data_IF_223315927591
#
_entry.id   IF_223315927591
#
_cell.length_a   1.000
_cell.length_b   1.000
_cell.length_c   1.000
_cell.angle_alpha   90.00
_cell.angle_beta   90.00
_cell.angle_gamma   90.00
#
_symmetry.space_group_name_H-M   'P 1'
#
loop_
_entity.id
_entity.type
_entity.pdbx_description
1 polymer ?
#
# COMPACT_ATOMS: atom_id res chain seq x y z
N UNK A 1 5.73 8.30 45.68
CA UNK A 1 5.96 9.74 45.30
C UNK A 1 5.69 10.12 43.89
N UNK A 2 4.89 10.75 43.43
CA UNK A 2 4.00 11.30 42.40
C UNK A 2 5.24 12.45 42.20
N UNK A 3 6.83 12.65 41.34
CA UNK A 3 6.97 13.79 41.09
C UNK A 3 6.07 14.81 39.48
N UNK A 4 5.88 15.94 40.15
CA UNK A 4 4.77 16.18 39.01
C UNK A 4 5.95 17.77 38.94
N UNK A 5 6.61 18.00 37.42
CA UNK A 5 7.23 18.80 36.44
C UNK A 5 6.16 19.34 35.92
N UNK A 6 6.73 20.84 36.46
CA UNK A 6 5.78 21.79 35.61
C UNK A 6 6.21 21.67 33.79
N UNK A 7 5.51 21.92 32.98
CA UNK A 7 6.25 21.81 31.17
C UNK A 7 5.50 23.55 30.99
N UNK A 8 6.35 23.83 29.94
CA UNK A 8 6.17 25.08 29.81
C UNK A 8 4.82 24.72 28.55
N UNK A 9 3.63 25.69 28.42
CA UNK A 9 2.50 25.81 26.87
C UNK A 9 3.28 24.80 26.23
N UNK A 10 2.44 23.61 25.86
CA UNK A 10 3.02 23.22 24.54
C UNK A 10 1.55 22.55 24.04
N UNK A 11 1.47 22.18 22.63
CA UNK A 11 0.34 21.46 21.77
C UNK A 11 1.29 19.90 21.57
N UNK A 12 0.31 18.62 22.33
CA UNK A 12 0.76 17.43 22.08
C UNK A 12 0.15 16.84 20.56
N UNK A 13 0.63 16.75 19.47
CA UNK A 13 0.09 15.91 18.05
C UNK A 13 0.50 14.56 18.31
N UNK A 14 -0.34 13.85 18.03
CA UNK A 14 -0.12 12.06 18.28
C UNK A 14 -0.60 11.50 16.75
N UNK A 15 -0.07 10.54 16.32
CA UNK A 15 -0.99 9.54 15.23
C UNK A 15 -0.29 8.50 15.27
N UNK A 16 -1.28 7.26 15.40
CA UNK A 16 -1.31 5.74 15.33
C UNK A 16 -2.13 5.34 14.24
N UNK A 17 -1.36 4.06 13.40
CA UNK A 17 -2.59 3.31 12.95
C UNK A 17 -3.64 2.54 13.22
N UNK A 18 -3.45 2.44 15.04
CA UNK A 18 -4.08 1.47 15.67
C UNK A 18 -5.08 2.39 16.67
N UNK A 19 -5.44 2.80 16.39
CA UNK A 19 -6.71 3.55 17.15
C UNK A 19 -7.41 2.94 18.15
N UNK A 20 -8.06 1.80 17.77
CA UNK A 20 -8.26 0.86 18.85
C UNK A 20 -7.87 0.45 19.98
N UNK A 21 -6.34 0.85 19.61
CA UNK A 21 -5.67 -0.29 21.49
C UNK A 21 -5.25 1.45 22.03
N UNK A 22 -5.79 2.72 21.51
CA UNK A 22 -5.86 3.91 22.31
C UNK A 22 -6.63 3.68 23.97
N UNK A 23 -6.65 3.51 24.79
CA UNK A 23 -7.60 3.96 26.21
C UNK A 23 -8.46 4.91 25.60
N UNK A 24 -9.61 4.86 25.91
CA UNK A 24 -10.88 5.48 25.89
C UNK A 24 -10.45 7.20 27.03
N UNK A 25 -9.93 7.25 27.85
CA UNK A 25 -8.96 8.40 28.48
C UNK A 25 -8.55 9.09 27.92
N UNK A 26 -7.32 8.21 27.12
CA UNK A 26 -6.33 8.83 26.35
C UNK A 26 -6.60 9.57 25.23
N UNK A 27 -7.74 8.78 24.54
CA UNK A 27 -8.39 9.47 23.56
C UNK A 27 -9.02 11.08 23.75
N UNK A 28 -9.96 10.81 24.77
CA UNK A 28 -10.74 12.02 25.29
C UNK A 28 -9.66 12.83 25.62
N UNK A 29 -8.91 12.86 26.28
CA UNK A 29 -7.65 14.00 26.22
C UNK A 29 -7.30 14.45 24.88
N UNK A 30 -7.16 14.00 23.95
CA UNK A 30 -7.13 14.98 22.18
C UNK A 30 -8.44 15.74 21.95
N UNK A 31 -8.02 16.98 21.85
CA UNK A 31 -9.64 18.02 21.42
C UNK A 31 -9.77 17.71 19.89
N UNK A 32 -8.91 17.54 19.44
CA UNK A 32 -9.21 17.22 17.67
C UNK A 32 -8.91 15.72 17.43
N UNK A 33 -9.67 14.94 16.60
CA UNK A 33 -9.88 13.64 15.98
C UNK A 33 -9.55 13.76 15.02
N UNK A 34 -8.47 13.91 13.93
CA UNK A 34 -8.61 13.29 12.21
C UNK A 34 -8.54 12.36 12.34
N UNK A 35 -9.47 11.70 10.71
CA UNK A 35 -8.88 10.44 10.04
C UNK A 35 -8.27 10.62 8.53
N UNK A 36 -7.13 9.91 8.89
CA UNK A 36 -6.27 10.50 7.20
C UNK A 36 -6.60 9.28 6.49
N UNK A 37 -7.11 9.66 4.95
CA UNK A 37 -7.27 9.28 4.28
C UNK A 37 -6.23 8.69 3.13
N UNK A 38 -6.34 7.50 2.28
CA UNK A 38 -5.46 7.35 1.38
C UNK A 38 -5.73 8.87 0.16
N UNK A 39 -4.40 9.21 0.09
CA UNK A 39 -4.29 10.07 -0.85
C UNK A 39 -5.12 10.00 -2.68
N UNK A 40 -6.29 10.73 -3.21
CA UNK A 40 -6.76 10.72 -4.40
C UNK A 40 -5.45 10.92 -5.49
N UNK A 41 -6.01 9.77 -6.86
CA UNK A 41 -4.13 10.31 -7.65
C UNK A 41 -4.01 11.25 -8.17
N UNK A 42 -4.87 12.56 -8.27
CA UNK A 42 -4.59 13.95 -8.82
C UNK A 42 -3.70 14.55 -7.87
N UNK A 43 -3.90 14.51 -6.54
CA UNK A 43 -3.01 14.68 -5.56
C UNK A 43 -1.46 14.54 -5.38
N UNK A 44 -1.37 12.84 -5.70
CA UNK A 44 -0.76 11.91 -5.15
C UNK A 44 0.27 12.44 -6.67
N UNK A 45 -0.44 12.52 -7.87
CA UNK A 45 0.60 12.63 -9.04
C UNK A 45 1.43 14.51 -8.54
N UNK A 46 0.62 15.22 -8.16
CA UNK A 46 1.07 16.59 -7.99
C UNK A 46 2.15 16.58 -6.69
N UNK A 47 2.40 15.56 -5.81
CA UNK A 47 3.17 15.17 -4.83
C UNK A 47 4.26 14.40 -5.58
N UNK A 48 4.41 13.66 -6.54
CA UNK A 48 5.64 12.98 -7.35
C UNK A 48 6.05 13.73 -8.19
N UNK A 49 4.94 14.62 -9.45
CA UNK A 49 5.62 16.12 -9.62
C UNK A 49 6.79 16.57 -9.35
N UNK A 50 6.08 17.79 -7.49
CA UNK A 50 7.08 18.37 -7.08
C UNK A 50 7.94 17.62 -6.22
N UNK A 51 8.10 16.56 -5.86
CA UNK A 51 9.14 15.86 -5.52
C UNK A 51 10.30 15.64 -6.70
N UNK A 52 9.76 15.53 -7.71
CA UNK A 52 10.63 15.48 -8.83
C UNK A 52 11.98 16.49 -9.01
N UNK A 53 11.06 17.89 -8.81
CA UNK A 53 11.75 18.83 -9.15
C UNK A 53 12.62 19.52 -7.76
N UNK A 54 11.95 18.78 -6.56
CA UNK A 54 13.08 18.92 -5.66
C UNK A 54 14.40 18.23 -5.52
N UNK A 55 14.00 17.31 -6.37
CA UNK A 55 15.52 16.23 -6.44
C UNK A 55 15.84 16.91 -7.74
N UNK A 56 15.49 17.54 -8.43
CA UNK A 56 16.14 18.04 -10.24
C UNK A 56 15.93 16.97 -10.49
N UNK A 57 15.35 16.12 -10.58
CA UNK A 57 14.68 14.98 -11.92
C UNK A 57 13.68 15.64 -12.92
N UNK A 58 14.42 15.01 -14.10
CA UNK A 58 12.84 15.18 -15.35
C UNK A 58 12.36 14.03 -14.88
N UNK A 59 10.52 14.54 -15.58
CA UNK A 59 9.98 13.81 -15.37
C UNK A 59 8.70 13.70 -15.85
N UNK A 60 8.13 12.94 -17.23
CA UNK A 60 6.81 13.32 -17.72
C UNK A 60 5.61 13.55 -17.26
N UNK A 61 4.37 14.13 -16.82
CA UNK A 61 3.29 13.88 -16.57
C UNK A 61 2.77 12.32 -16.72
N UNK A 62 2.80 12.05 -17.69
CA UNK A 62 2.41 10.32 -17.79
C UNK A 62 3.08 9.87 -16.69
N UNK A 63 4.62 9.62 -16.81
CA UNK A 63 5.18 8.69 -15.71
C UNK A 63 4.88 9.35 -14.42
N UNK A 64 4.69 10.10 -13.77
CA UNK A 64 4.15 10.97 -12.53
C UNK A 64 3.10 10.25 -12.27
N UNK A 65 2.02 10.34 -13.21
CA UNK A 65 0.27 9.66 -13.11
C UNK A 65 0.51 7.93 -12.79
N UNK A 66 1.48 7.58 -13.70
CA UNK A 66 1.84 6.01 -13.26
C UNK A 66 2.67 5.43 -12.06
N UNK A 67 3.61 6.61 -11.68
CA UNK A 67 3.97 6.29 -10.46
C UNK A 67 2.95 6.65 -9.22
N UNK A 68 2.49 7.57 -9.51
CA UNK A 68 1.08 7.68 -8.36
C UNK A 68 0.08 6.89 -8.51
N UNK A 69 -0.42 6.01 -9.35
CA UNK A 69 -1.10 4.88 -9.62
C UNK A 69 -1.14 4.06 -8.80
N UNK A 70 0.62 3.45 -9.26
CA UNK A 70 1.26 2.45 -8.63
C UNK A 70 1.43 2.56 -6.80
N UNK A 71 1.28 3.61 -6.12
CA UNK A 71 1.78 4.27 -4.83
C UNK A 71 1.05 4.47 -3.93
N UNK A 72 -0.29 3.13 -4.20
CA UNK A 72 -1.16 2.73 -3.32
C UNK A 72 -1.69 3.78 -2.58
N UNK A 73 -2.12 5.10 -2.63
CA UNK A 73 -2.69 6.50 -2.06
C UNK A 73 -1.78 7.04 -1.23
N UNK A 74 -0.36 6.55 -1.15
CA UNK A 74 0.77 6.44 -0.09
C UNK A 74 1.95 7.68 -0.50
N UNK A 75 2.16 8.80 -0.26
CA UNK A 75 3.51 9.79 -0.57
C UNK A 75 4.43 8.94 -0.27
N UNK A 76 4.91 8.43 0.84
CA UNK A 76 6.29 7.74 0.98
C UNK A 76 6.29 6.68 0.08
N UNK A 77 5.00 5.83 -0.20
CA UNK A 77 5.40 4.89 -1.22
C UNK A 77 6.01 5.47 -2.69
N UNK A 78 5.03 6.23 -3.00
CA UNK A 78 5.28 7.31 -4.51
C UNK A 78 6.69 7.83 -4.69
N UNK A 79 7.27 8.65 -3.28
CA UNK A 79 8.72 9.08 -3.15
C UNK A 79 9.44 7.80 -2.83
N UNK A 80 9.64 6.86 -2.20
CA UNK A 80 9.71 5.82 -2.57
C UNK A 80 10.27 5.19 -3.93
N UNK A 81 9.20 4.70 -4.89
CA UNK A 81 9.27 4.40 -6.15
C UNK A 81 10.32 5.63 -7.07
N UNK A 82 9.83 6.65 -6.75
CA UNK A 82 10.31 7.79 -7.31
C UNK A 82 11.68 7.63 -7.57
N UNK A 83 12.26 7.67 -6.43
CA UNK A 83 13.79 7.14 -6.30
C UNK A 83 14.71 6.29 -6.69
N UNK A 84 13.83 4.94 -6.72
CA UNK A 84 14.28 3.76 -7.70
C UNK A 84 14.06 3.82 -9.11
N UNK A 85 13.16 4.50 -9.80
CA UNK A 85 13.09 4.76 -10.95
C UNK A 85 13.90 5.86 -11.42
N UNK A 86 14.04 6.95 -10.44
CA UNK A 86 15.22 7.63 -10.81
C UNK A 86 16.85 6.96 -10.88
N UNK A 87 16.91 6.10 -10.34
CA UNK A 87 17.88 5.41 -9.91
C UNK A 87 18.70 4.45 -11.64
N UNK A 88 17.24 4.18 -12.16
CA UNK A 88 17.30 2.76 -13.39
C UNK A 88 17.48 3.87 -14.58
N UNK A 89 16.97 4.77 -14.63
CA UNK A 89 16.57 6.50 -15.68
C UNK A 89 18.11 6.63 -15.47
N UNK A 90 19.06 7.10 -14.59
CA UNK A 90 19.96 7.21 -14.46
C UNK A 90 20.99 6.26 -14.86
N UNK A 91 21.34 5.17 -14.71
CA UNK A 91 21.55 4.10 -15.36
C UNK A 91 21.47 3.81 -16.67
N UNK A 92 20.51 3.36 -17.02
CA UNK A 92 19.76 2.65 -17.89
C UNK A 92 19.01 3.06 -18.93
N UNK A 93 18.99 4.55 -18.74
CA UNK A 93 18.39 5.70 -20.27
C UNK A 93 19.20 6.74 -19.83
N UNK A 94 19.05 7.96 -20.24
CA UNK A 94 18.95 9.31 -20.34
C UNK A 94 19.02 10.33 -19.05
N UNK A 95 18.68 9.48 -17.97
CA UNK A 95 18.28 10.90 -16.64
C UNK A 95 17.01 11.05 -16.49
N UNK A 96 16.23 10.74 -18.06
CA UNK A 96 14.34 11.48 -18.22
C UNK A 96 13.65 10.28 -17.62
N UNK A 97 13.10 10.48 -17.07
CA UNK A 97 11.87 9.50 -16.33
C UNK A 97 10.97 9.56 -17.12
N UNK A 98 10.40 8.93 -18.47
CA UNK A 98 9.02 8.79 -19.20
C UNK A 98 8.48 7.58 -18.83
N UNK A 99 7.40 7.65 -19.72
CA UNK A 99 6.43 5.96 -19.03
C UNK A 99 7.07 5.00 -19.51
N UNK A 100 8.02 4.78 -20.60
CA UNK A 100 8.88 3.83 -21.00
C UNK A 100 9.67 3.29 -19.65
N UNK A 101 10.24 3.73 -19.33
CA UNK A 101 11.59 4.08 -18.57
C UNK A 101 10.61 3.66 -17.04
N UNK A 102 9.72 4.46 -16.59
CA UNK A 102 8.88 4.35 -15.44
C UNK A 102 8.51 2.62 -15.50
N UNK A 103 7.38 2.50 -16.44
CA UNK A 103 7.32 0.94 -16.69
C UNK A 103 7.89 -0.48 -16.73
N UNK A 104 9.32 -0.06 -17.08
CA UNK A 104 10.11 -1.16 -16.80
C UNK A 104 11.26 -0.91 -15.41
N UNK A 105 11.25 0.09 -14.85
CA UNK A 105 11.89 0.37 -13.74
C UNK A 105 10.96 -0.42 -12.58
N UNK A 106 9.49 -0.17 -12.70
CA UNK A 106 8.55 -0.27 -11.74
C UNK A 106 8.36 -2.16 -12.31
N UNK A 107 8.29 -2.57 -13.20
CA UNK A 107 8.46 -3.95 -13.51
C UNK A 107 9.60 -4.55 -12.85
N UNK A 108 10.65 -3.91 -12.73
CA UNK A 108 11.58 -4.56 -12.39
C UNK A 108 11.88 -4.56 -10.89
N UNK A 109 11.15 -3.95 -10.14
CA UNK A 109 11.10 -3.44 -8.60
C UNK A 109 9.70 -5.00 -8.06
N UNK A 110 8.70 -5.64 -9.06
CA UNK A 110 7.86 -6.55 -8.80
C UNK A 110 6.50 -5.38 -8.36
N UNK A 111 6.47 -4.12 -9.01
CA UNK A 111 5.15 -3.68 -8.73
C UNK A 111 4.38 -3.50 -9.43
N UNK A 112 3.49 -4.13 -10.09
CA UNK A 112 2.37 -3.92 -10.89
C UNK A 112 1.67 -2.75 -11.49
N UNK A 113 0.64 -3.29 -11.90
CA UNK A 113 -0.37 -1.93 -12.93
C UNK A 113 -1.47 -1.31 -11.68
N UNK A 114 -1.64 -2.04 -11.07
CA UNK A 114 -2.29 -2.05 -9.54
C UNK A 114 -1.27 -1.49 -8.67
N UNK A 115 -0.49 -1.76 -8.85
CA UNK A 115 0.43 -1.38 -7.63
C UNK A 115 0.71 -2.55 -6.34
N UNK A 116 0.50 -3.75 -6.85
CA UNK A 116 0.81 -4.56 -5.86
C UNK A 116 2.26 -4.96 -6.20
N UNK A 117 3.08 -5.53 -5.18
CA UNK A 117 3.93 -5.34 -5.23
C UNK A 117 4.08 -7.43 -4.93
N UNK A 118 5.58 -8.22 -4.93
CA UNK A 118 5.61 -9.58 -4.49
C UNK A 118 4.61 -10.26 -3.73
N UNK A 119 4.91 -10.00 -2.35
CA UNK A 119 3.72 -10.20 -1.31
C UNK A 119 2.74 -10.60 -2.11
N UNK A 120 2.22 -9.26 -2.00
CA UNK A 120 0.24 -8.99 -2.27
C UNK A 120 -0.04 -9.94 -3.73
N UNK A 121 0.86 -10.18 -4.29
CA UNK A 121 1.01 -11.03 -5.66
C UNK A 121 0.98 -12.34 -5.22
N UNK A 122 1.73 -13.00 -4.31
CA UNK A 122 1.94 -13.98 -3.40
C UNK A 122 0.81 -14.37 -2.64
N UNK A 123 0.41 -13.21 -1.62
CA UNK A 123 -0.93 -13.32 -0.96
C UNK A 123 -2.16 -14.32 -1.90
N UNK A 124 -2.62 -13.77 -3.06
CA UNK A 124 -3.43 -13.85 -3.70
C UNK A 124 -3.37 -15.01 -4.75
N UNK A 125 -2.47 -15.30 -4.87
CA UNK A 125 -1.66 -16.78 -5.81
C UNK A 125 -1.95 -17.68 -4.61
N UNK A 126 -1.55 -17.82 -3.54
CA UNK A 126 -1.43 -18.29 -2.23
C UNK A 126 -2.83 -18.99 -2.53
N UNK A 127 -3.84 -17.75 -1.65
CA UNK A 127 -5.43 -17.98 -2.09
C UNK A 127 -6.12 -19.24 -3.27
N UNK A 128 -5.55 -18.25 -4.30
CA UNK A 128 -6.18 -18.83 -5.69
C UNK A 128 -5.92 -20.71 -5.75
N UNK A 129 -4.74 -20.58 -6.07
CA UNK A 129 -3.53 -21.83 -6.54
C UNK A 129 -3.74 -23.08 -4.93
N UNK A 130 -3.85 -22.69 -3.77
CA UNK A 130 -3.65 -23.58 -2.01
C UNK A 130 -5.08 -23.81 -1.83
N UNK A 131 -5.99 -22.96 -1.94
CA UNK A 131 -7.20 -22.42 -1.44
C UNK A 131 -8.76 -23.05 -2.19
N UNK A 132 -8.73 -22.51 -3.42
CA UNK A 132 -9.54 -22.27 -4.21
C UNK A 132 -10.32 -20.78 -4.27
N UNK A 133 -9.07 -20.03 -3.99
CA UNK A 133 -9.91 -18.12 -3.49
C UNK A 133 -10.44 -18.26 -2.13
N UNK A 134 -10.60 -19.60 -1.10
CA UNK A 134 -10.76 -19.20 0.11
C UNK A 134 -12.22 -19.81 0.72
N UNK A 135 -12.58 -19.73 1.64
CA UNK A 135 -12.38 -19.18 2.68
C UNK A 135 -11.06 -19.49 3.46
N UNK A 136 -9.76 -18.51 3.20
CA UNK A 136 -8.64 -19.14 4.42
C UNK A 136 -8.08 -18.22 5.42
N UNK A 137 -8.32 -18.83 6.78
CA UNK A 137 -7.74 -18.12 8.15
C UNK A 137 -6.22 -17.10 7.63
N UNK A 138 -6.05 -16.04 8.67
CA UNK A 138 -5.03 -15.41 8.43
C UNK A 138 -3.73 -16.11 8.79
N UNK A 139 -3.70 -17.04 9.67
CA UNK A 139 -2.68 -17.31 10.40
C UNK A 139 -2.26 -18.71 9.01
N UNK A 140 -3.38 -19.04 8.56
CA UNK A 140 -2.88 -20.30 7.39
C UNK A 140 -2.50 -19.87 6.30
N UNK A 141 -2.52 -18.42 5.99
CA UNK A 141 -2.51 -17.41 4.74
C UNK A 141 -0.66 -17.25 5.20
N UNK A 142 -0.45 -16.50 6.47
CA UNK A 142 1.24 -16.22 6.92
C UNK A 142 1.78 -17.22 6.86
N UNK A 143 1.72 -18.40 7.49
CA UNK A 143 2.58 -18.78 6.97
C UNK A 143 2.61 -19.71 5.76
N UNK A 144 1.51 -19.89 4.92
CA UNK A 144 2.10 -20.03 3.81
C UNK A 144 2.76 -19.25 3.02
N UNK A 145 2.81 -17.64 3.56
CA UNK A 145 3.50 -17.06 2.56
C UNK A 145 5.06 -16.51 3.03
N UNK A 146 5.10 -17.34 4.11
CA UNK A 146 6.34 -16.73 4.75
C UNK A 146 6.49 -15.53 5.85
N UNK A 147 5.40 -14.88 6.03
CA UNK A 147 5.15 -13.61 6.61
C UNK A 147 4.51 -13.62 7.99
N UNK A 148 4.95 -12.41 8.89
CA UNK A 148 4.01 -12.44 10.31
C UNK A 148 2.80 -12.09 9.99
N UNK A 149 1.96 -12.79 10.75
CA UNK A 149 0.74 -12.70 10.82
C UNK A 149 -0.03 -10.91 10.97
N UNK A 150 0.94 -10.40 11.83
CA UNK A 150 0.57 -8.72 12.30
C UNK A 150 0.85 -7.93 10.48
N UNK A 151 2.07 -8.50 10.22
CA UNK A 151 2.55 -8.04 8.46
C UNK A 151 1.37 -7.73 7.76
N UNK A 152 1.09 -9.04 7.33
CA UNK A 152 -0.14 -9.47 6.35
C UNK A 152 -1.51 -8.45 6.65
N UNK A 153 -1.75 -8.46 7.53
CA UNK A 153 -3.30 -7.71 8.33
C UNK A 153 -3.13 -6.57 8.32
N UNK A 154 -1.76 -5.52 8.73
CA UNK A 154 -1.55 -4.49 8.79
C UNK A 154 -1.25 -3.25 7.92
N UNK A 155 -0.28 -3.90 6.65
CA UNK A 155 0.56 -3.89 5.59
C UNK A 155 -0.22 -3.96 4.59
N UNK A 156 -0.52 -5.54 4.01
CA UNK A 156 -0.91 -5.81 2.84
C UNK A 156 -2.45 -5.65 2.60
N UNK A 157 -3.39 -6.72 3.73
CA UNK A 157 -5.04 -6.72 3.67
C UNK A 157 -5.30 -5.72 3.50
N UNK A 158 -4.93 -4.31 3.94
CA UNK A 158 -5.98 -3.20 4.06
C UNK A 158 -6.07 -2.67 2.17
N UNK A 159 -4.80 -3.00 1.82
CA UNK A 159 -4.68 -2.48 0.31
C UNK A 159 -5.91 -3.45 -0.67
N UNK A 160 -5.44 -4.63 -0.17
CA UNK A 160 -6.12 -5.63 -1.42
C UNK A 160 -7.61 -5.42 -1.24
N UNK A 161 -8.06 -5.41 0.25
CA UNK A 161 -9.49 -5.33 0.48
C UNK A 161 -10.18 -3.63 0.10
N UNK A 162 -9.17 -2.63 -0.09
CA UNK A 162 -9.46 -1.50 -0.68
C UNK A 162 -9.58 -1.47 -2.41
N UNK A 163 -8.66 -1.80 -3.19
CA UNK A 163 -8.90 -2.30 -4.43
C UNK A 163 -10.09 -3.89 -4.49
N UNK A 164 -10.39 -4.02 -4.03
CA UNK A 164 -11.49 -5.30 -3.49
C UNK A 164 -11.00 -6.62 -4.30
N UNK A 165 -9.40 -6.75 -4.17
CA UNK A 165 -8.88 -8.53 -4.82
C UNK A 165 -9.45 -9.29 -3.64
N UNK A 166 -9.46 -9.03 -2.07
CA UNK A 166 -9.57 -9.60 -1.29
C UNK A 166 -11.24 -9.42 -0.27
N UNK A 167 -11.83 -10.13 0.02
CA UNK A 167 -12.79 -9.50 0.99
C UNK A 167 -12.97 -10.90 2.24
N UNK A 168 -13.28 -9.93 3.30
CA UNK A 168 -12.99 -10.69 4.88
C UNK A 168 -14.62 -10.88 5.01
N UNK A 169 -14.41 -12.23 5.74
CA UNK A 169 -15.89 -12.99 6.03
C UNK A 169 -15.67 -13.66 7.28
N UNK A 170 -16.74 -14.39 7.92
CA UNK A 170 -16.89 -15.29 9.38
C UNK A 170 -15.50 -15.84 9.30
N UNK A 171 -15.41 -17.03 8.04
CA UNK A 171 -14.73 -18.29 8.31
C UNK A 171 -12.79 -17.57 7.52
N UNK A 172 -12.85 -16.41 7.21
CA UNK A 172 -11.62 -16.16 6.59
C UNK A 172 -12.09 -14.75 5.35
N UNK A 173 -10.48 -15.42 4.86
CA UNK A 173 -10.75 -13.97 3.16
C UNK A 173 -10.72 -15.03 2.15
N UNK A 174 -11.55 -14.31 1.28
CA UNK A 174 -11.61 -14.63 0.02
C UNK A 174 -11.30 -13.92 -0.99
N UNK A 175 -10.73 -14.54 -2.01
CA UNK A 175 -10.27 -13.80 -3.62
C UNK A 175 -11.51 -13.54 -4.00
N UNK A 176 -11.38 -12.59 -4.90
CA UNK A 176 -12.98 -12.03 -5.53
C UNK A 176 -12.52 -12.06 -7.14
N UNK A 177 -13.53 -12.18 -7.75
CA UNK A 177 -13.22 -12.63 -9.20
C UNK A 177 -12.20 -11.49 -9.64
N UNK A 178 -12.22 -10.49 -9.61
CA UNK A 178 -10.79 -9.03 -9.46
C UNK A 178 -10.09 -9.62 -9.48
N UNK A 179 -9.44 -10.32 -8.28
CA UNK A 179 -8.22 -11.17 -8.04
C UNK A 179 -7.99 -12.55 -8.94
N UNK A 180 -8.85 -13.33 -9.46
CA UNK A 180 -8.58 -14.35 -10.44
C UNK A 180 -8.60 -13.47 -11.53
N UNK A 181 -9.09 -12.55 -12.08
CA UNK A 181 -8.79 -11.93 -13.90
C UNK A 181 -7.45 -11.14 -13.39
N UNK A 182 -7.42 -10.67 -12.47
CA UNK A 182 -5.84 -10.24 -12.38
C UNK A 182 -4.80 -10.81 -11.89
N UNK A 183 -4.94 -11.58 -11.65
CA UNK A 183 -4.01 -13.10 -11.40
C UNK A 183 -4.17 -14.16 -12.48
N UNK A 184 -5.09 -13.44 -14.05
CA UNK A 184 -5.04 -14.57 -15.09
C UNK A 184 -5.40 -16.03 -14.75
N UNK A 185 -6.26 -15.82 -13.96
CA UNK A 185 -6.98 -17.62 -13.38
C UNK A 185 -8.34 -16.97 -13.97
N UNK A 186 -9.36 -18.79 -14.16
CA UNK A 186 -10.48 -18.81 -14.18
C UNK A 186 -11.13 -18.75 -13.31
N UNK A 187 -12.22 -17.58 -13.36
CA UNK A 187 -12.75 -17.36 -11.71
C UNK A 187 -13.81 -18.97 -12.01
N UNK A 188 -14.10 -19.70 -11.17
CA UNK A 188 -15.29 -20.54 -10.82
C UNK A 188 -15.91 -19.93 -9.68
N UNK A 189 -17.26 -19.77 -10.00
CA UNK A 189 -18.31 -19.18 -8.73
C UNK A 189 -18.35 -20.55 -7.85
N UNK A 190 -18.19 -20.24 -6.57
CA UNK A 190 -18.36 -21.54 -5.62
C UNK A 190 -19.75 -21.82 -5.65
N UNK A 191 -20.73 -20.76 -6.20
CA UNK A 191 -22.11 -21.56 -5.68
C UNK A 191 -22.99 -21.99 -6.94
N UNK A 192 -22.15 -22.62 -7.80
CA UNK A 192 -23.10 -23.06 -8.60
C UNK A 192 -22.99 -24.58 -8.25
#
# INVERSE_FOLDING_TARGET
VLFRSELPPFTLVGATTRAGMLSNPLRARFGINGHMEYYELPDLTEIVERTSEIFEMTITPEAALELARRSRGTPRIANRLLKRVRDYAQIMGNGIIDDKIADKALTMLDVDREGLDYVDQKILRTMIEMYGGGPVGLGTLSVNIAEERETVEDMYEPYLIQKGFIMRTRTGRVATAKAYEHMGYDYKDQNS
#
